data_IF_911331290010
#
_entry.id   IF_911331290010
#
_cell.length_a   1.000
_cell.length_b   1.000
_cell.length_c   1.000
_cell.angle_alpha   90.00
_cell.angle_beta   90.00
_cell.angle_gamma   90.00
#
_symmetry.space_group_name_H-M   'P 1'
#
loop_
_entity.id
_entity.type
_entity.pdbx_description
1 polymer ?
#
# COMPACT_ATOMS: atom_id res chain seq x y z
N UNK A 1 -25.60 -4.71 31.35
CA UNK A 1 -24.06 -3.56 31.12
C UNK A 1 -23.43 -3.99 30.26
N UNK A 2 -23.62 -2.77 29.44
CA UNK A 2 -22.59 -2.87 27.92
C UNK A 2 -21.49 -2.59 28.31
N UNK A 3 -20.55 -3.59 28.60
CA UNK A 3 -19.01 -3.45 28.70
C UNK A 3 -18.65 -3.10 27.18
N UNK A 4 -17.89 -1.90 26.78
CA UNK A 4 -17.47 -1.40 25.09
C UNK A 4 -16.27 -0.96 25.31
N UNK A 5 -14.92 -2.17 26.21
CA UNK A 5 -13.92 -1.71 25.87
C UNK A 5 -13.73 -1.59 24.47
N UNK A 6 -12.40 -1.03 24.01
CA UNK A 6 -12.03 -0.77 22.49
C UNK A 6 -11.02 -1.19 22.53
N UNK A 7 -10.52 -2.27 21.70
CA UNK A 7 -9.08 -2.83 20.92
C UNK A 7 -8.62 -1.70 19.58
N UNK A 8 -7.72 -1.12 19.42
CA UNK A 8 -7.37 -0.70 18.01
C UNK A 8 -6.01 -1.77 18.01
N UNK A 9 -6.27 -2.27 16.74
CA UNK A 9 -4.88 -3.45 16.28
C UNK A 9 -4.33 -2.64 15.54
N UNK A 10 -4.49 -1.63 14.73
CA UNK A 10 -3.44 -1.06 13.89
C UNK A 10 -4.15 0.54 14.01
N UNK A 11 -2.49 1.35 13.89
CA UNK A 11 -2.44 2.78 13.88
C UNK A 11 -3.10 3.22 12.16
N UNK A 12 -3.87 2.42 11.63
CA UNK A 12 -4.91 2.94 10.62
C UNK A 12 -5.95 3.59 10.92
N UNK A 13 -7.01 4.60 9.96
CA UNK A 13 -7.55 4.93 10.56
C UNK A 13 -8.70 4.00 9.88
N UNK A 14 -8.83 3.10 9.44
CA UNK A 14 -9.82 1.94 9.11
C UNK A 14 -9.92 1.23 11.01
N UNK A 15 -9.33 1.12 11.43
CA UNK A 15 -8.98 0.67 12.76
C UNK A 15 -10.06 1.01 14.33
N UNK A 16 -9.47 2.34 13.59
CA UNK A 16 -10.75 3.23 14.96
C UNK A 16 -11.47 4.30 14.58
N UNK A 17 -11.61 4.75 13.21
CA UNK A 17 -12.17 5.90 12.97
C UNK A 17 -14.03 5.88 12.76
N UNK A 18 -14.11 4.71 13.28
CA UNK A 18 -15.67 4.18 13.36
C UNK A 18 -16.28 4.09 14.78
N UNK A 19 -15.11 4.46 15.92
CA UNK A 19 -15.19 4.09 17.61
C UNK A 19 -16.36 5.28 17.55
N UNK A 20 -16.35 6.40 17.59
CA UNK A 20 -17.57 7.85 18.36
C UNK A 20 -19.09 7.27 17.92
N UNK A 21 -19.24 6.50 17.04
CA UNK A 21 -20.51 5.24 16.98
C UNK A 21 -21.20 4.86 17.84
N UNK A 22 -19.51 4.19 18.25
CA UNK A 22 -19.53 3.19 19.06
C UNK A 22 -19.57 3.47 20.78
N UNK A 23 -18.97 5.02 21.20
CA UNK A 23 -18.52 4.88 22.05
C UNK A 23 -19.21 6.65 23.16
N UNK A 24 -20.16 7.18 22.19
CA UNK A 24 -20.61 8.63 21.83
C UNK A 24 -20.43 9.21 23.31
N UNK A 25 -20.97 8.59 24.33
CA UNK A 25 -21.31 9.26 25.64
C UNK A 25 -20.16 8.46 26.95
N UNK A 26 -19.11 7.44 26.59
CA UNK A 26 -18.88 6.70 27.13
C UNK A 26 -17.33 6.64 27.30
N UNK A 27 -16.81 7.57 26.56
CA UNK A 27 -14.86 7.76 26.13
C UNK A 27 -14.51 8.04 27.42
N UNK A 28 -14.47 8.58 28.33
CA UNK A 28 -13.93 9.01 29.35
C UNK A 28 -13.84 7.65 30.33
N UNK A 29 -14.53 6.91 30.34
CA UNK A 29 -14.55 6.05 31.33
C UNK A 29 -14.20 4.20 30.83
N UNK A 30 -13.77 4.21 30.04
CA UNK A 30 -13.71 3.04 29.46
C UNK A 30 -12.33 2.47 28.60
N UNK A 31 -11.70 1.54 28.79
CA UNK A 31 -10.42 1.60 28.37
C UNK A 31 -10.50 1.17 26.55
N UNK A 32 -9.52 2.21 25.95
CA UNK A 32 -9.09 1.97 24.51
C UNK A 32 -7.93 1.50 24.94
N UNK A 33 -7.49 -0.01 24.22
CA UNK A 33 -6.41 -0.47 24.18
C UNK A 33 -5.82 -0.34 22.64
N UNK A 34 -4.66 -0.05 22.66
CA UNK A 34 -3.93 0.19 21.46
C UNK A 34 -2.38 -0.36 21.42
N UNK A 35 -1.36 -0.72 20.78
CA UNK A 35 -0.01 -0.66 20.55
C UNK A 35 0.59 0.22 20.83
N UNK A 36 2.33 -0.12 21.54
CA UNK A 36 3.12 0.94 21.71
C UNK A 36 3.24 1.75 20.16
N UNK A 37 2.92 3.13 20.72
CA UNK A 37 3.92 3.65 19.25
C UNK A 37 2.46 4.36 18.42
N UNK A 38 1.29 3.83 18.44
CA UNK A 38 0.06 3.99 18.18
C UNK A 38 -0.35 5.26 18.26
N UNK A 39 0.24 6.54 18.93
CA UNK A 39 -0.28 7.65 18.76
C UNK A 39 0.35 8.69 17.69
N UNK A 40 2.11 8.35 17.71
CA UNK A 40 3.07 8.96 17.02
C UNK A 40 2.35 8.45 15.34
N UNK A 41 2.69 6.95 15.26
CA UNK A 41 2.35 6.45 13.96
C UNK A 41 0.40 6.99 13.72
N UNK A 42 -0.53 6.97 14.32
CA UNK A 42 -1.72 7.51 13.77
C UNK A 42 -1.77 9.22 13.46
N UNK A 43 -0.85 9.57 14.41
CA UNK A 43 -0.96 11.41 14.28
C UNK A 43 -0.29 11.49 13.21
N UNK A 44 0.88 11.12 12.64
CA UNK A 44 1.91 11.04 11.59
C UNK A 44 1.28 10.43 10.11
N UNK A 45 0.18 9.90 10.17
CA UNK A 45 -0.17 9.15 8.88
C UNK A 45 -0.85 10.59 8.19
N UNK A 46 0.20 9.94 7.01
CA UNK A 46 0.14 11.37 5.77
C UNK A 46 -0.14 12.33 6.28
N UNK A 47 0.28 13.03 7.25
CA UNK A 47 0.73 14.74 7.93
C UNK A 47 1.08 15.15 6.71
N UNK A 48 2.53 14.85 6.37
CA UNK A 48 3.23 15.57 5.66
C UNK A 48 3.29 15.57 4.02
N UNK A 49 2.49 14.48 3.60
CA UNK A 49 2.12 13.62 2.22
C UNK A 49 0.63 14.31 1.89
N UNK A 50 -0.38 15.21 2.64
CA UNK A 50 -1.68 14.55 2.76
C UNK A 50 -2.44 14.78 1.25
N UNK A 51 -2.31 15.75 0.35
CA UNK A 51 -2.43 15.77 -1.38
C UNK A 51 -1.71 14.89 -2.03
N UNK A 52 -0.52 14.28 -1.67
CA UNK A 52 0.01 13.12 -2.53
C UNK A 52 -0.40 11.97 -2.42
N UNK A 53 -0.71 11.82 -1.07
CA UNK A 53 -1.52 10.13 -0.23
C UNK A 53 -2.90 10.50 -1.01
N UNK A 54 -3.40 11.60 -0.83
CA UNK A 54 -5.15 11.24 -1.40
C UNK A 54 -4.60 11.31 -2.85
N UNK A 55 -4.19 11.79 -3.80
CA UNK A 55 -3.60 11.05 -4.82
C UNK A 55 -3.40 10.11 -5.34
N UNK A 56 -2.34 9.88 -4.82
CA UNK A 56 -2.07 8.24 -4.88
C UNK A 56 -3.84 7.06 -4.31
N UNK A 57 -4.00 7.50 -3.01
CA UNK A 57 -5.14 6.60 -3.11
C UNK A 57 -6.09 6.50 -4.19
N UNK A 58 -6.60 7.74 -5.28
CA UNK A 58 -7.62 7.86 -6.34
C UNK A 58 -7.03 7.15 -7.25
N UNK A 59 -5.39 6.74 -7.27
CA UNK A 59 -5.42 5.77 -8.58
C UNK A 59 -5.20 3.98 -7.72
N UNK A 60 -4.40 4.16 -6.83
CA UNK A 60 -4.93 1.97 -6.02
C UNK A 60 -6.17 2.03 -5.75
N UNK A 61 -6.54 2.65 -5.00
CA UNK A 61 -8.22 2.16 -4.80
C UNK A 61 -9.32 3.03 -6.32
N UNK A 62 -8.96 3.21 -7.47
CA UNK A 62 -9.70 3.75 -7.99
C UNK A 62 -11.12 4.33 -7.93
N UNK A 63 -11.13 5.40 -7.04
CA UNK A 63 -12.72 6.19 -6.48
C UNK A 63 -13.12 7.23 -7.35
N UNK A 64 -12.08 7.35 -8.51
CA UNK A 64 -12.47 8.06 -9.78
C UNK A 64 -13.19 7.51 -11.15
N UNK A 65 -12.99 6.15 -10.94
CA UNK A 65 -13.59 5.08 -12.04
C UNK A 65 -14.87 4.45 -11.26
N UNK A 66 -16.16 4.42 -12.94
CA UNK A 66 -17.45 3.94 -12.24
C UNK A 66 -17.09 2.55 -11.57
N UNK A 67 -18.00 1.84 -11.01
CA UNK A 67 -18.32 0.38 -10.47
C UNK A 67 -18.28 -0.22 -11.82
N UNK A 68 -17.71 -1.40 -11.70
CA UNK A 68 -17.77 -2.75 -12.78
C UNK A 68 -16.81 -3.09 -13.42
N UNK A 69 -16.84 -3.99 -14.65
CA UNK A 69 -15.92 -4.71 -15.50
C UNK A 69 -14.96 -3.88 -15.61
N UNK A 70 -15.10 -2.95 -16.48
CA UNK A 70 -14.60 -1.74 -17.22
C UNK A 70 -13.95 -0.98 -16.19
N UNK A 71 -14.25 -0.41 -15.00
CA UNK A 71 -13.51 0.11 -14.03
C UNK A 71 -13.56 -0.29 -12.72
N UNK A 72 -13.73 0.40 -11.59
CA UNK A 72 -13.01 0.02 -10.26
C UNK A 72 -13.79 -1.45 -9.72
N UNK A 73 -13.07 -2.68 -9.69
CA UNK A 73 -13.62 -3.85 -8.99
C UNK A 73 -12.82 -3.61 -7.23
N UNK A 74 -14.00 -4.26 -6.86
CA UNK A 74 -13.87 -4.66 -5.48
C UNK A 74 -12.93 -5.79 -5.05
N UNK A 75 -12.04 -4.90 -4.19
CA UNK A 75 -10.55 -5.46 -4.03
C UNK A 75 -10.90 -5.53 -2.00
N UNK A 76 -11.86 -6.17 -1.61
CA UNK A 76 -11.74 -6.44 0.17
C UNK A 76 -11.88 -4.98 0.71
N UNK A 77 -11.56 -4.26 -0.12
CA UNK A 77 -12.30 -2.59 0.69
C UNK A 77 -13.05 -2.58 0.18
N UNK A 78 -14.03 -1.93 0.25
CA UNK A 78 -15.77 -1.75 -0.03
C UNK A 78 -15.51 -1.12 -1.30
N UNK A 79 -16.68 -1.44 -2.33
CA UNK A 79 -16.82 -0.26 -3.25
C UNK A 79 -17.26 0.80 -3.18
N UNK A 80 -17.92 1.16 -2.15
CA UNK A 80 -18.30 2.67 -1.73
C UNK A 80 -17.12 2.75 -0.81
N UNK A 81 -16.19 4.15 -0.13
CA UNK A 81 -16.06 4.68 0.81
C UNK A 81 -17.23 5.36 1.64
N UNK A 82 -17.38 4.47 2.56
CA UNK A 82 -18.43 5.18 3.79
C UNK A 82 -18.03 6.57 3.93
N UNK A 83 -19.36 7.19 3.38
CA UNK A 83 -19.31 8.95 3.16
C UNK A 83 -19.88 9.34 4.69
N UNK A 84 -18.54 8.81 5.94
CA UNK A 84 -18.93 9.02 7.55
C UNK A 84 -17.76 9.88 7.93
N UNK A 85 -17.84 10.72 8.96
CA UNK A 85 -16.91 11.44 9.63
C UNK A 85 -16.11 10.66 9.99
N UNK A 86 -14.71 10.29 10.03
CA UNK A 86 -13.79 10.07 10.75
C UNK A 86 -13.93 10.19 12.50
N UNK A 87 -13.97 9.38 13.62
CA UNK A 87 -13.77 9.86 14.79
C UNK A 87 -12.67 9.66 15.63
N UNK A 88 -12.20 10.11 16.27
CA UNK A 88 -10.91 10.08 17.00
C UNK A 88 -11.21 10.33 18.79
N UNK A 89 -10.83 8.58 18.90
CA UNK A 89 -10.77 8.52 20.90
C UNK A 89 -9.77 8.16 20.84
N UNK A 90 -8.72 9.43 21.90
CA UNK A 90 -7.63 8.96 22.36
C UNK A 90 -7.40 7.62 23.16
N UNK A 91 -6.38 6.41 22.72
CA UNK A 91 -6.04 5.36 23.61
C UNK A 91 -5.26 5.90 24.66
N UNK A 92 -5.56 4.89 25.83
CA UNK A 92 -5.61 5.38 27.48
C UNK A 92 -5.40 4.03 27.93
N UNK A 93 -4.63 2.73 27.37
CA UNK A 93 -4.08 1.55 27.84
C UNK A 93 -3.62 1.12 26.33
N UNK A 94 -1.95 0.48 27.11
CA UNK A 94 -0.80 0.36 25.45
C UNK A 94 -0.58 -1.08 25.73
N UNK A 95 -0.54 -1.64 24.74
CA UNK A 95 0.55 -3.24 25.21
C UNK A 95 1.80 -2.97 24.98
N UNK A 96 2.58 -2.93 26.04
CA UNK A 96 4.21 -2.64 25.95
C UNK A 96 5.15 -3.21 25.07
N UNK A 97 4.71 -4.94 24.83
CA UNK A 97 5.49 -5.70 24.72
C UNK A 97 4.84 -7.24 23.98
N UNK A 98 5.34 -8.05 23.30
CA UNK A 98 5.04 -9.15 22.60
C UNK A 98 5.12 -10.16 23.90
N UNK A 99 3.90 -11.36 23.94
CA UNK A 99 3.81 -11.97 24.83
C UNK A 99 2.88 -11.07 25.79
N UNK A 100 2.56 -10.08 26.22
CA UNK A 100 1.78 -9.14 27.36
C UNK A 100 0.49 -10.08 26.88
N UNK A 101 -0.10 -9.98 27.65
CA UNK A 101 -1.20 -10.96 28.02
C UNK A 101 -2.67 -10.46 29.53
N UNK A 102 -3.71 -9.59 29.03
CA UNK A 102 -4.77 -9.14 29.66
C UNK A 102 -5.93 -10.12 29.43
N UNK A 103 -6.87 -9.83 30.52
CA UNK A 103 -8.43 -10.34 30.79
C UNK A 103 -8.95 -8.83 30.31
N UNK A 104 -9.82 -9.02 29.65
CA UNK A 104 -10.61 -7.95 29.30
C UNK A 104 -12.20 -8.49 29.19
N UNK A 105 -12.90 -8.53 29.97
CA UNK A 105 -14.10 -9.02 30.00
C UNK A 105 -14.83 -10.28 30.45
N UNK A 106 -13.67 -10.90 31.14
CA UNK A 106 -13.44 -12.64 31.22
C UNK A 106 -12.92 -12.97 30.14
N UNK A 107 -12.42 -12.48 29.11
CA UNK A 107 -11.76 -13.10 27.47
C UNK A 107 -10.06 -13.02 28.27
N UNK A 108 -9.45 -14.12 28.22
CA UNK A 108 -7.68 -14.00 28.00
C UNK A 108 -7.63 -13.82 26.71
N UNK A 109 -6.76 -12.86 26.40
CA UNK A 109 -6.69 -12.35 25.43
C UNK A 109 -4.52 -12.02 25.18
N UNK A 110 -4.14 -12.75 24.59
CA UNK A 110 -2.27 -12.56 24.23
C UNK A 110 -2.21 -11.90 23.38
N UNK A 111 -0.91 -10.90 22.99
CA UNK A 111 -0.14 -10.14 22.01
C UNK A 111 0.81 -10.18 21.59
N UNK A 112 0.63 -9.55 20.06
CA UNK A 112 2.10 -9.62 19.79
C UNK A 112 2.18 -8.34 18.67
N UNK A 113 3.04 -7.25 18.75
CA UNK A 113 3.36 -6.13 18.65
C UNK A 113 4.24 -6.60 17.39
N UNK A 114 3.63 -5.76 16.15
CA UNK A 114 4.47 -5.88 15.23
C UNK A 114 4.78 -4.43 14.90
N UNK A 115 6.06 -4.36 15.65
CA UNK A 115 6.99 -3.09 14.91
C UNK A 115 7.73 -2.90 13.96
N UNK A 116 7.06 -1.55 13.16
CA UNK A 116 7.78 -1.31 11.96
C UNK A 116 7.52 -2.49 10.78
N UNK A 117 7.04 -3.48 11.01
CA UNK A 117 6.98 -4.60 9.94
C UNK A 117 5.89 -4.27 8.93
N UNK A 118 5.33 -3.58 9.21
CA UNK A 118 4.20 -3.31 7.82
C UNK A 118 3.99 -1.55 7.57
N UNK A 119 5.19 -1.09 7.99
CA UNK A 119 5.10 0.39 7.68
C UNK A 119 4.22 1.02 8.52
N UNK A 120 3.08 0.33 9.50
CA UNK A 120 2.30 0.76 10.43
C UNK A 120 2.43 0.09 11.64
N UNK A 121 1.87 0.67 12.84
CA UNK A 121 1.72 0.24 14.24
C UNK A 121 1.21 -0.73 14.07
N UNK A 122 0.96 -1.96 14.41
CA UNK A 122 -0.11 -2.94 14.33
C UNK A 122 0.47 -4.36 15.46
N UNK A 123 -1.09 -4.70 16.09
CA UNK A 123 -0.84 -5.99 16.72
C UNK A 123 -1.46 -7.29 16.48
N UNK A 124 -1.18 -8.84 17.00
CA UNK A 124 -1.94 -9.72 16.69
C UNK A 124 -2.15 -10.11 17.74
N UNK A 125 -3.84 -10.60 17.93
CA UNK A 125 -4.80 -10.94 19.03
C UNK A 125 -4.40 -12.68 19.35
N UNK A 126 -4.17 -13.14 19.83
CA UNK A 126 -4.54 -14.64 19.93
C UNK A 126 -5.35 -14.95 21.56
N UNK A 127 -6.59 -15.88 21.19
CA UNK A 127 -7.70 -15.80 22.24
C UNK A 127 -7.35 -17.22 22.62
N UNK A 128 -7.07 -17.22 23.84
CA UNK A 128 -6.94 -19.07 24.14
C UNK A 128 -7.44 -19.84 24.26
N UNK A 129 -9.01 -19.54 25.04
CA UNK A 129 -9.95 -20.13 25.11
C UNK A 129 -10.89 -20.54 24.21
N UNK A 130 -10.68 -19.76 22.62
CA UNK A 130 -11.67 -20.20 21.33
C UNK A 130 -10.13 -20.88 20.71
N UNK A 131 -9.12 -20.61 20.75
CA UNK A 131 -7.60 -20.99 19.42
C UNK A 131 -7.89 -20.25 18.44
N UNK A 132 -8.23 -19.05 18.64
CA UNK A 132 -8.45 -17.68 17.84
C UNK A 132 -7.64 -17.15 17.62
N UNK A 133 -6.93 -16.80 16.13
CA UNK A 133 -5.69 -15.73 16.18
C UNK A 133 -6.31 -14.67 15.49
N UNK A 134 -6.06 -13.19 15.67
CA UNK A 134 -6.59 -12.60 14.99
C UNK A 134 -5.48 -11.49 14.14
N UNK A 135 -4.88 -11.44 12.90
CA UNK A 135 -3.47 -11.08 12.78
C UNK A 135 -3.97 -9.79 12.05
N UNK A 136 -5.27 -8.92 12.26
CA UNK A 136 -4.71 -7.61 12.02
C UNK A 136 -4.71 -7.58 10.71
N UNK A 137 -4.29 -6.39 10.40
CA UNK A 137 -3.01 -5.95 9.01
C UNK A 137 -2.28 -6.86 8.36
N UNK A 138 -1.91 -7.47 9.60
CA UNK A 138 0.24 -8.32 9.17
C UNK A 138 -0.75 -9.53 8.23
N UNK A 139 -1.83 -9.82 7.75
CA UNK A 139 -2.26 -10.55 6.97
C UNK A 139 -3.38 -10.53 6.50
N UNK A 140 -3.37 -10.66 4.76
CA UNK A 140 -4.77 -10.27 3.92
C UNK A 140 -5.30 -11.18 3.09
N UNK A 141 -4.75 -12.71 3.66
CA UNK A 141 -5.71 -13.99 2.42
C UNK A 141 -5.19 -13.43 1.03
N UNK A 142 -4.37 -12.17 0.94
CA UNK A 142 -3.07 -12.50 -0.97
C UNK A 142 -2.10 -12.26 -0.29
N UNK A 143 -1.19 -12.15 -1.49
CA UNK A 143 -0.07 -11.39 -1.18
C UNK A 143 -0.12 -10.19 -0.38
N UNK A 144 0.30 -10.16 0.33
CA UNK A 144 0.26 -8.50 0.96
C UNK A 144 1.19 -7.11 0.01
N UNK A 145 0.65 -6.04 0.19
CA UNK A 145 1.18 -4.73 -0.47
C UNK A 145 2.26 -4.33 0.61
N UNK A 146 3.81 -5.00 -0.24
CA UNK A 146 4.58 -4.34 0.37
C UNK A 146 5.26 -3.03 -0.14
N UNK A 147 4.79 -2.80 -1.11
CA UNK A 147 5.13 -1.74 -2.58
C UNK A 147 3.68 -1.40 -2.61
N UNK A 148 3.75 0.08 -1.72
CA UNK A 148 3.13 0.93 -2.83
C UNK A 148 3.28 1.53 -4.28
N UNK A 149 2.79 1.50 -5.21
CA UNK A 149 2.87 1.94 -6.68
C UNK A 149 3.14 3.38 -6.58
N UNK A 150 2.41 3.96 -5.69
CA UNK A 150 2.64 5.84 -5.50
C UNK A 150 4.00 6.07 -4.78
N UNK A 151 4.45 4.67 -3.99
CA UNK A 151 6.08 5.43 -3.17
C UNK A 151 5.91 5.75 -1.56
N UNK A 152 4.88 5.44 -1.05
CA UNK A 152 5.01 5.49 0.40
C UNK A 152 6.02 4.88 1.14
N UNK A 153 6.08 4.66 2.01
CA UNK A 153 7.53 3.69 3.44
C UNK A 153 7.02 2.55 3.00
N UNK A 154 7.87 1.92 2.46
CA UNK A 154 7.57 0.58 1.64
C UNK A 154 7.91 -0.81 3.37
N UNK A 155 7.19 -1.53 3.57
CA UNK A 155 7.95 -2.28 4.58
C UNK A 155 9.01 -3.47 3.77
N UNK A 156 9.21 -4.16 4.45
CA UNK A 156 10.67 -5.03 4.44
C UNK A 156 10.67 -6.19 4.18
N UNK A 157 10.11 -6.86 3.17
CA UNK A 157 9.97 -8.59 3.41
C UNK A 157 10.89 -9.43 4.38
N UNK A 158 11.38 -9.06 4.19
CA UNK A 158 12.62 -9.92 5.63
C UNK A 158 11.53 -9.94 6.89
N UNK A 159 11.39 -8.41 7.23
CA UNK A 159 10.98 -8.06 8.50
C UNK A 159 9.72 -8.67 8.99
N UNK A 160 9.13 -8.71 7.04
CA UNK A 160 7.33 -9.56 7.41
C UNK A 160 7.40 -11.02 8.07
N UNK A 161 8.38 -11.16 6.59
CA UNK A 161 8.77 -13.14 7.02
C UNK A 161 9.23 -13.67 8.90
N UNK A 162 10.24 -12.52 9.41
CA UNK A 162 10.61 -13.19 10.79
C UNK A 162 9.47 -12.90 11.66
N UNK A 163 8.34 -11.54 11.31
CA UNK A 163 7.71 -11.39 12.15
C UNK A 163 6.15 -12.87 11.86
N UNK A 164 6.41 -13.24 10.50
CA UNK A 164 5.45 -14.31 10.90
C UNK A 164 5.90 -15.74 11.16
N UNK A 165 7.35 -15.83 10.80
CA UNK A 165 7.45 -16.88 11.60
C UNK A 165 7.96 -16.92 13.34
N UNK A 166 7.87 -15.79 13.73
CA UNK A 166 7.73 -15.40 15.45
C UNK A 166 6.01 -15.86 15.57
N UNK A 167 5.05 -15.17 14.80
CA UNK A 167 3.69 -15.64 14.90
C UNK A 167 3.27 -17.25 14.57
N UNK A 168 4.17 -17.84 14.28
CA UNK A 168 4.28 -19.33 13.96
C UNK A 168 4.65 -19.75 15.22
N UNK A 169 5.75 -19.39 15.46
CA UNK A 169 6.24 -19.95 16.63
C UNK A 169 5.36 -19.57 18.41
N UNK A 170 4.90 -18.83 18.23
CA UNK A 170 4.01 -18.55 19.20
C UNK A 170 2.96 -18.80 19.29
N UNK A 171 2.07 -18.74 18.23
CA UNK A 171 0.76 -19.22 18.09
C UNK A 171 0.15 -20.87 16.45
N UNK A 172 1.42 -20.87 16.16
CA UNK A 172 0.69 -21.78 15.28
C UNK A 172 0.51 -23.39 15.53
N UNK A 173 0.96 -23.80 16.59
CA UNK A 173 0.48 -25.43 16.83
C UNK A 173 -0.65 -25.30 17.61
N UNK A 174 -0.62 -24.23 18.42
CA UNK A 174 -2.45 -23.49 19.02
C UNK A 174 -3.18 -23.48 18.41
N UNK A 175 -3.51 -22.46 17.51
CA UNK A 175 -4.85 -21.67 16.49
C UNK A 175 -5.16 -22.69 15.86
N UNK A 176 -6.45 -23.06 16.08
CA UNK A 176 -7.43 -23.71 15.50
C UNK A 176 -8.28 -22.49 14.30
N UNK A 177 -8.18 -21.14 14.54
CA UNK A 177 -9.07 -20.49 13.61
C UNK A 177 -7.98 -19.22 13.51
N UNK A 178 -8.02 -18.37 12.13
CA UNK A 178 -7.57 -17.17 12.02
C UNK A 178 -8.60 -16.75 11.29
N UNK A 179 -8.59 -15.67 11.81
CA UNK A 179 -9.39 -13.94 11.06
C UNK A 179 -8.23 -12.81 11.17
N UNK A 180 -8.96 -12.59 9.99
CA UNK A 180 -7.81 -11.10 9.70
C UNK A 180 -8.63 -10.05 9.53
N UNK A 181 -8.09 -8.49 9.07
CA UNK A 181 -9.16 -7.55 9.25
C UNK A 181 -9.59 -7.60 7.68
N UNK A 182 -8.80 -8.14 6.44
CA UNK A 182 -9.42 -8.73 5.28
C UNK A 182 -10.02 -9.91 4.70
N UNK A 183 -10.94 -10.12 3.95
CA UNK A 183 -11.00 -11.73 3.63
C UNK A 183 -11.40 -12.83 4.55
N UNK A 184 -11.47 -14.47 4.44
CA UNK A 184 -12.44 -15.07 4.87
C UNK A 184 -11.76 -15.56 6.03
N UNK A 185 -12.03 -15.86 7.35
CA UNK A 185 -11.46 -16.63 8.37
C UNK A 185 -11.08 -17.98 7.75
N UNK A 186 -10.03 -19.00 8.41
CA UNK A 186 -9.30 -19.79 8.14
C UNK A 186 -9.39 -21.09 9.42
N UNK A 187 -10.20 -22.51 8.90
CA UNK A 187 -10.10 -22.82 10.00
C UNK A 187 -9.16 -24.28 9.41
N UNK A 188 -8.61 -25.02 10.98
CA UNK A 188 -7.69 -26.19 10.83
C UNK A 188 -6.19 -25.52 10.98
N UNK A 189 -5.68 -26.63 12.01
CA UNK A 189 -4.70 -26.67 12.45
C UNK A 189 -2.92 -26.57 10.94
N UNK A 190 -3.60 -27.40 10.38
CA UNK A 190 -2.84 -27.57 8.93
C UNK A 190 -2.84 -26.65 7.83
N UNK A 191 -4.04 -26.23 8.02
CA UNK A 191 -4.52 -24.98 6.86
C UNK A 191 -3.78 -23.71 7.63
N UNK A 192 -4.10 -23.38 9.23
CA UNK A 192 -3.48 -22.22 9.63
C UNK A 192 -1.61 -22.03 9.55
N UNK A 193 -0.96 -23.63 9.61
CA UNK A 193 0.63 -23.30 9.86
C UNK A 193 0.85 -23.11 8.58
N UNK A 194 0.50 -24.21 7.52
CA UNK A 194 0.61 -23.90 5.97
C UNK A 194 0.62 -22.36 5.25
N UNK A 195 -1.04 -21.90 5.83
CA UNK A 195 -0.60 -20.78 5.59
C UNK A 195 0.27 -19.67 5.92
N UNK A 196 0.88 -19.47 7.39
CA UNK A 196 1.94 -18.76 8.19
C UNK A 196 3.25 -19.40 7.59
N UNK A 197 3.38 -20.25 7.16
CA UNK A 197 4.71 -20.67 6.90
C UNK A 197 4.99 -19.98 5.13
N UNK A 198 3.46 -20.87 4.58
CA UNK A 198 4.13 -20.01 2.70
C UNK A 198 4.18 -18.64 2.77
N UNK A 199 3.31 -18.10 3.75
CA UNK A 199 3.57 -16.47 3.54
C UNK A 199 4.60 -16.27 3.96
N UNK A 200 5.99 -16.65 5.16
CA UNK A 200 6.90 -16.01 5.72
C UNK A 200 7.89 -16.54 4.69
N UNK A 201 7.47 -17.54 4.35
CA UNK A 201 8.51 -18.29 3.27
C UNK A 201 8.69 -17.48 1.69
N UNK A 202 7.72 -17.43 1.32
CA UNK A 202 7.52 -15.76 0.22
C UNK A 202 7.82 -15.07 0.68
N UNK A 203 7.87 -14.26 1.56
CA UNK A 203 8.40 -13.26 1.57
C UNK A 203 10.10 -13.06 1.45
N UNK A 204 10.53 -14.06 2.54
CA UNK A 204 11.99 -14.72 2.72
C UNK A 204 12.45 -14.92 1.15
N UNK A 205 11.95 -15.88 0.10
CA UNK A 205 12.06 -15.96 -0.93
C UNK A 205 12.58 -14.68 -1.67
N UNK A 206 11.07 -14.11 -1.98
CA UNK A 206 11.39 -12.44 -2.70
C UNK A 206 12.64 -11.68 -2.11
N UNK A 207 13.18 -11.67 -0.93
CA UNK A 207 14.39 -11.11 -0.42
C UNK A 207 15.32 -11.91 -1.07
N UNK A 208 15.50 -13.02 -0.52
CA UNK A 208 16.83 -13.57 -0.87
C UNK A 208 17.04 -13.55 -2.20
N UNK A 209 16.48 -13.77 -3.16
CA UNK A 209 16.40 -13.50 -4.13
C UNK A 209 16.74 -12.56 -5.26
N UNK A 210 15.67 -11.38 -4.72
CA UNK A 210 16.31 -10.26 -5.38
C UNK A 210 17.43 -9.86 -4.59
N UNK A 211 18.03 -9.29 -3.50
CA UNK A 211 19.33 -9.85 -2.90
C UNK A 211 20.70 -10.27 -3.55
N UNK A 212 20.30 -11.54 -4.22
CA UNK A 212 20.94 -12.41 -4.96
C UNK A 212 21.28 -11.76 -6.09
N UNK A 213 20.20 -12.19 -6.78
CA UNK A 213 20.37 -11.03 -8.52
C UNK A 213 21.00 -9.60 -8.34
N UNK A 214 20.37 -8.94 -7.34
CA UNK A 214 21.30 -7.92 -7.32
C UNK A 214 23.04 -7.84 -7.50
N UNK A 215 23.63 -8.69 -6.03
CA UNK A 215 25.00 -9.22 -6.30
C UNK A 215 25.47 -9.83 -7.73
N UNK A 216 24.70 -10.22 -8.58
CA UNK A 216 25.24 -10.47 -9.94
C UNK A 216 24.76 -9.40 -10.75
N UNK A 217 24.67 -7.82 -10.49
CA UNK A 217 24.46 -7.05 -11.49
C UNK A 217 23.20 -6.99 -12.16
N UNK A 218 22.38 -7.81 -11.49
CA UNK A 218 20.88 -7.33 -12.12
C UNK A 218 20.26 -6.11 -11.74
N UNK A 219 19.93 -4.96 -12.80
CA UNK A 219 18.94 -3.81 -12.51
C UNK A 219 17.70 -4.30 -11.94
N UNK A 220 17.04 -3.23 -11.51
CA UNK A 220 15.71 -3.23 -11.13
C UNK A 220 14.53 -4.01 -11.70
N UNK A 221 14.22 -3.72 -13.31
CA UNK A 221 13.66 -4.23 -13.80
C UNK A 221 14.10 -5.40 -14.40
N UNK A 222 15.37 -6.05 -14.67
CA UNK A 222 15.86 -7.12 -15.04
C UNK A 222 15.60 -8.33 -14.04
N UNK A 223 15.18 -8.36 -12.59
CA UNK A 223 15.03 -8.75 -11.67
C UNK A 223 13.37 -8.71 -11.56
N UNK A 224 12.79 -7.66 -12.08
CA UNK A 224 11.22 -8.07 -11.78
C UNK A 224 10.59 -8.92 -13.27
N UNK A 225 11.27 -8.76 -14.13
CA UNK A 225 10.75 -9.47 -15.57
C UNK A 225 11.45 -10.97 -15.25
N UNK A 226 12.43 -11.61 -14.63
CA UNK A 226 13.03 -12.65 -14.44
C UNK A 226 12.65 -13.38 -13.26
N UNK A 227 12.59 -13.02 -11.98
CA UNK A 227 11.85 -13.66 -11.10
C UNK A 227 10.66 -14.04 -9.99
N UNK A 228 10.45 -15.20 -10.15
CA UNK A 228 8.89 -16.06 -9.91
C UNK A 228 9.18 -16.56 -8.88
N UNK A 229 7.92 -16.84 -7.67
CA UNK A 229 7.71 -17.79 -6.72
C UNK A 229 8.33 -18.98 -7.52
N UNK A 230 8.36 -20.06 -6.67
CA UNK A 230 8.93 -21.18 -6.98
C UNK A 230 7.30 -22.02 -6.86
N UNK A 231 7.02 -23.05 -7.93
CA UNK A 231 5.55 -23.79 -8.45
C UNK A 231 4.42 -24.10 -6.60
N UNK A 232 5.30 -24.74 -5.90
CA UNK A 232 5.06 -25.13 -4.70
C UNK A 232 4.28 -23.73 -4.04
N UNK A 233 4.52 -22.39 -4.35
CA UNK A 233 4.51 -21.49 -3.14
C UNK A 233 3.06 -20.94 -4.28
N UNK A 234 3.71 -20.45 -5.36
CA UNK A 234 2.79 -19.67 -6.58
C UNK A 234 1.30 -20.88 -6.74
N UNK A 235 1.15 -21.82 -6.29
CA UNK A 235 0.14 -22.56 -6.23
C UNK A 235 -0.72 -22.29 -5.13
N UNK A 236 -0.55 -21.32 -3.97
CA UNK A 236 -1.17 -21.34 -2.76
C UNK A 236 -2.04 -20.13 -3.54
N UNK A 237 -3.51 -20.46 -2.88
CA UNK A 237 -4.29 -19.21 -3.47
C UNK A 237 -4.17 -18.19 -2.59
N UNK A 238 -3.54 -18.13 -1.00
CA UNK A 238 -3.28 -16.63 -0.67
C UNK A 238 -1.80 -16.33 -0.76
N UNK A 239 -1.59 -16.81 -2.14
CA UNK A 239 0.08 -16.13 -2.21
C UNK A 239 -0.60 -15.48 -4.32
N UNK A 240 -1.68 -15.65 -3.98
CA UNK A 240 -2.20 -14.88 -5.57
C UNK A 240 -2.11 -13.10 -5.30
N UNK A 241 -1.67 -12.65 -6.41
CA UNK A 241 -1.50 -11.22 -6.95
C UNK A 241 -2.62 -10.02 -6.85
N UNK A 242 -3.76 -10.50 -6.12
CA UNK A 242 -4.93 -9.92 -5.88
C UNK A 242 -4.78 -8.04 -5.32
N UNK A 243 -3.89 -7.86 -4.79
CA UNK A 243 -3.87 -6.39 -3.77
C UNK A 243 -2.53 -6.03 -4.54
N UNK A 244 -0.98 -6.93 -4.16
CA UNK A 244 -0.22 -6.31 -4.55
C UNK A 244 0.67 -7.28 -6.27
N UNK A 245 1.98 -6.86 -5.98
CA UNK A 245 2.32 -7.67 -6.77
C UNK A 245 3.67 -8.45 -6.31
N UNK A 246 4.26 -9.24 -7.33
CA UNK A 246 5.80 -9.82 -6.66
C UNK A 246 6.82 -8.60 -7.49
N UNK A 247 6.47 -8.37 -8.62
CA UNK A 247 7.19 -7.15 -8.74
C UNK A 247 7.45 -5.73 -7.92
N UNK A 248 6.58 -5.48 -7.24
CA UNK A 248 6.36 -4.73 -6.04
C UNK A 248 7.25 -5.29 -5.31
N UNK A 249 7.00 -6.23 -4.32
CA UNK A 249 8.10 -6.49 -3.35
C UNK A 249 9.49 -6.82 -4.03
N UNK A 250 9.67 -7.11 -5.11
CA UNK A 250 10.82 -7.17 -5.36
C UNK A 250 11.65 -5.40 -5.83
N UNK A 251 10.74 -4.35 -6.02
CA UNK A 251 11.40 -2.99 -6.07
C UNK A 251 11.35 -2.41 -4.37
N UNK A 252 10.73 -3.27 -3.50
CA UNK A 252 11.11 -2.45 -2.11
C UNK A 252 11.99 -3.38 -1.50
N UNK A 253 12.16 -4.06 -1.92
CA UNK A 253 13.66 -4.55 -1.32
C UNK A 253 14.84 -3.76 -2.52
N UNK A 254 15.03 -4.03 -3.66
CA UNK A 254 15.69 -3.28 -4.57
C UNK A 254 16.12 -1.74 -3.42
N UNK A 255 14.94 -1.42 -3.50
CA UNK A 255 15.71 -0.10 -2.99
C UNK A 255 15.60 0.26 -1.86
N UNK A 256 15.67 -0.17 -0.93
CA UNK A 256 16.39 -0.41 0.53
C UNK A 256 17.36 -0.74 0.43
N UNK A 257 17.91 -1.25 -0.56
CA UNK A 257 19.52 -1.18 -0.94
C UNK A 257 19.77 -0.78 -1.44
N UNK A 258 19.29 -0.09 -2.38
CA UNK A 258 19.93 0.44 -3.57
C UNK A 258 18.86 1.70 -4.03
N UNK A 259 19.50 2.94 -4.00
CA UNK A 259 18.11 4.21 -3.77
C UNK A 259 18.41 4.85 -5.27
N UNK A 260 19.41 4.49 -6.14
CA UNK A 260 19.50 4.50 -7.76
C UNK A 260 19.09 3.61 -8.38
N UNK A 261 17.78 3.67 -8.86
CA UNK A 261 17.33 2.32 -9.85
C UNK A 261 18.59 1.49 -11.14
N UNK A 262 19.55 2.66 -11.33
CA UNK A 262 20.49 2.44 -11.59
C UNK A 262 21.92 3.07 -11.39
N UNK A 263 23.43 1.76 -11.47
CA UNK A 263 24.50 2.78 -11.66
C UNK A 263 25.03 3.34 -12.62
N UNK A 264 24.54 3.55 -13.81
CA UNK A 264 24.59 4.48 -14.32
C UNK A 264 25.33 5.89 -14.11
N UNK A 265 26.43 6.24 -14.48
CA UNK A 265 26.30 8.01 -14.05
C UNK A 265 25.74 8.80 -14.75
N UNK A 266 25.15 8.92 -15.56
CA UNK A 266 24.21 9.09 -16.64
C UNK A 266 22.60 9.67 -16.09
N UNK A 267 22.40 9.34 -14.59
CA UNK A 267 21.04 9.23 -14.08
C UNK A 267 21.46 9.80 -12.59
N UNK A 268 22.84 10.28 -12.45
CA UNK A 268 22.78 11.22 -11.16
C UNK A 268 22.42 12.93 -11.44
N UNK A 269 22.59 13.21 -13.11
CA UNK A 269 21.52 15.10 -12.95
C UNK A 269 21.16 14.68 -14.20
N UNK A 270 20.15 13.82 -14.52
CA UNK A 270 19.18 14.14 -15.69
C UNK A 270 18.32 15.40 -15.53
N UNK A 271 18.14 15.25 -17.09
CA UNK A 271 17.39 16.23 -17.50
C UNK A 271 15.81 16.38 -17.06
N UNK A 272 15.36 17.24 -16.91
CA UNK A 272 13.87 16.64 -16.24
C UNK A 272 13.06 16.00 -17.45
N UNK A 273 11.95 15.13 -16.91
CA UNK A 273 11.24 14.42 -18.09
C UNK A 273 10.92 15.32 -19.26
N UNK A 274 10.24 16.59 -19.05
CA UNK A 274 9.57 17.20 -19.93
C UNK A 274 11.29 17.70 -21.21
N UNK A 275 12.20 18.20 -20.62
CA UNK A 275 13.18 18.47 -21.67
C UNK A 275 13.69 16.96 -22.47
N UNK A 276 13.26 16.00 -21.65
CA UNK A 276 14.27 14.79 -22.05
C UNK A 276 13.02 14.10 -23.09
N UNK A 277 11.72 14.42 -22.92
CA UNK A 277 10.92 14.20 -23.94
C UNK A 277 11.15 14.56 -25.40
N UNK A 278 11.08 16.28 -24.86
CA UNK A 278 11.21 17.26 -26.39
C UNK A 278 12.29 16.40 -27.62
N UNK A 279 13.83 16.63 -26.43
CA UNK A 279 14.87 16.18 -27.51
C UNK A 279 14.57 14.42 -27.66
N UNK A 280 13.88 13.71 -27.00
CA UNK A 280 13.97 12.31 -27.84
C UNK A 280 12.65 12.76 -29.39
N UNK A 281 11.88 13.33 -29.37
CA UNK A 281 10.66 13.61 -29.99
C UNK A 281 11.78 14.42 -31.24
N UNK A 282 12.57 15.51 -31.10
CA UNK A 282 13.35 15.65 -32.25
C UNK A 282 14.33 14.86 -33.29
N UNK A 283 14.87 13.85 -31.84
CA UNK A 283 15.60 12.78 -32.59
C UNK A 283 14.58 11.60 -33.38
N UNK A 284 13.41 11.42 -33.03
CA UNK A 284 12.19 10.55 -33.12
C UNK A 284 12.14 11.32 -34.70
N UNK A 285 12.04 12.30 -34.87
CA UNK A 285 11.51 13.18 -36.06
C UNK A 285 9.98 13.01 -36.62
N UNK A 286 9.16 12.50 -37.56
CA UNK A 286 7.68 13.24 -37.50
C UNK A 286 6.81 12.06 -36.54
N UNK A 287 6.23 13.07 -35.83
CA UNK A 287 5.37 12.79 -34.88
C UNK A 287 4.06 11.89 -35.57
N UNK A 288 3.86 12.25 -36.44
CA UNK A 288 2.69 11.16 -37.61
C UNK A 288 3.48 9.88 -37.51
N UNK A 289 4.45 9.81 -37.93
CA UNK A 289 5.22 8.18 -37.97
C UNK A 289 5.29 7.35 -37.35
N UNK A 290 5.44 8.14 -35.97
CA UNK A 290 5.72 7.69 -34.33
C UNK A 290 4.14 7.31 -33.83
N UNK A 291 3.07 7.58 -33.93
CA UNK A 291 1.92 7.46 -33.63
C UNK A 291 1.87 6.08 -34.50
N UNK A 292 1.77 6.48 -35.95
CA UNK A 292 1.63 5.25 -36.95
C UNK A 292 1.94 3.77 -36.62
N UNK A 293 2.90 3.74 -36.03
CA UNK A 293 3.84 2.54 -35.98
C UNK A 293 3.51 2.09 -33.95
N UNK A 294 3.31 3.10 -33.60
CA UNK A 294 2.50 3.20 -31.73
C UNK A 294 1.42 2.60 -31.66
N UNK A 295 0.13 2.98 -33.22
CA UNK A 295 -0.81 1.82 -33.70
C UNK A 295 -0.55 0.12 -34.26
N UNK A 296 0.47 0.25 -35.11
CA UNK A 296 0.92 -1.20 -35.67
C UNK A 296 1.33 -2.02 -34.26
N UNK A 297 1.92 -1.38 -33.33
CA UNK A 297 2.57 -2.01 -32.00
C UNK A 297 1.43 -2.44 -30.72
N UNK A 298 0.01 -1.29 -30.95
CA UNK A 298 -1.04 -1.79 -30.41
C UNK A 298 -1.41 -3.08 -30.75
N UNK A 299 -2.29 -2.86 -32.17
CA UNK A 299 -2.37 -4.18 -33.22
C UNK A 299 -1.77 -5.46 -32.89
N UNK A 300 -0.70 -5.36 -32.08
CA UNK A 300 0.15 -6.59 -31.64
C UNK A 300 0.23 -7.02 -30.27
N UNK A 301 -0.46 -5.85 -29.60
CA UNK A 301 -0.57 -6.04 -28.48
C UNK A 301 0.95 -5.84 -27.00
N UNK A 302 1.57 -4.82 -28.14
CA UNK A 302 3.03 -4.41 -27.25
C UNK A 302 2.16 -3.31 -25.86
N UNK A 303 1.37 -3.39 -25.64
CA UNK A 303 0.54 -2.21 -25.01
C UNK A 303 1.72 -1.56 -24.35
N UNK A 304 2.68 -2.10 -23.18
CA UNK A 304 3.25 -1.62 -22.31
C UNK A 304 4.28 -0.49 -23.35
N UNK A 305 5.18 -0.93 -24.03
CA UNK A 305 5.71 -0.33 -25.38
C UNK A 305 5.14 1.00 -25.74
N UNK A 306 3.77 0.78 -26.31
CA UNK A 306 2.68 1.61 -26.61
C UNK A 306 2.65 2.84 -25.68
N UNK A 307 2.24 2.42 -24.59
CA UNK A 307 1.99 3.29 -22.90
C UNK A 307 3.58 4.32 -23.09
N UNK A 308 4.79 3.70 -23.18
CA UNK A 308 5.50 4.29 -23.41
C UNK A 308 6.11 5.07 -24.15
N UNK A 309 5.99 5.01 -25.50
CA UNK A 309 6.13 5.86 -26.04
C UNK A 309 5.19 7.22 -26.56
N UNK A 310 4.15 6.90 -26.31
CA UNK A 310 2.94 7.87 -26.34
C UNK A 310 3.15 8.25 -25.17
N UNK A 311 3.47 8.15 -23.75
CA UNK A 311 3.38 8.68 -22.72
C UNK A 311 4.79 9.97 -23.38
N UNK A 312 5.74 9.29 -24.11
CA UNK A 312 7.28 10.76 -24.41
C UNK A 312 6.56 11.46 -25.34
N UNK A 313 5.69 11.61 -26.52
CA UNK A 313 5.17 12.28 -26.98
C UNK A 313 4.15 13.11 -26.31
N UNK A 314 3.34 12.75 -25.62
CA UNK A 314 2.78 13.46 -24.18
C UNK A 314 3.35 14.29 -23.81
N UNK A 315 4.31 14.21 -22.84
CA UNK A 315 5.52 14.90 -21.88
C UNK A 315 6.23 15.97 -22.51
N UNK A 316 6.38 15.99 -24.10
CA UNK A 316 7.06 16.53 -24.97
C UNK A 316 5.94 17.84 -25.31
N UNK A 317 4.51 17.14 -25.63
CA UNK A 317 3.13 17.96 -26.11
C UNK A 317 2.24 17.73 -25.65
N UNK A 318 2.06 18.38 -24.38
CA UNK A 318 0.76 17.60 -23.56
C UNK A 318 -0.85 17.64 -23.74
N UNK A 319 -0.71 18.48 -25.44
CA UNK A 319 -1.88 19.09 -25.92
C UNK A 319 -2.25 18.12 -27.35
N UNK A 320 -0.99 16.47 -27.25
CA UNK A 320 -1.63 15.65 -28.18
C UNK A 320 -2.20 14.54 -28.08
N UNK A 321 -3.74 15.43 -28.58
CA UNK A 321 -5.00 14.30 -28.56
C UNK A 321 -4.36 12.58 -28.78
N UNK A 322 -4.16 12.79 -29.97
CA UNK A 322 -3.34 11.21 -30.51
C UNK A 322 -2.93 10.43 -29.36
N UNK A 323 -1.27 11.23 -29.61
CA UNK A 323 -0.95 10.61 -28.64
C UNK A 323 -1.87 9.87 -26.98
N UNK A 324 -2.46 10.88 -26.31
CA UNK A 324 -2.96 10.61 -25.16
C UNK A 324 -3.78 9.74 -25.52
N UNK A 325 -5.02 9.75 -26.42
CA UNK A 325 -5.81 8.75 -26.65
C UNK A 325 -5.46 7.08 -26.44
N UNK A 326 -4.04 7.22 -27.80
CA UNK A 326 -3.69 6.16 -28.13
C UNK A 326 -2.86 5.29 -26.40
N UNK A 327 -2.21 6.08 -25.82
CA UNK A 327 -2.03 6.08 -24.75
C UNK A 327 -2.76 5.49 -23.53
N UNK A 328 -4.50 5.97 -23.50
CA UNK A 328 -5.03 6.05 -22.44
C UNK A 328 -5.73 3.75 -23.41
N UNK A 329 -5.98 4.26 -24.49
CA UNK A 329 -6.43 2.72 -24.92
C UNK A 329 -5.17 1.36 -24.43
N UNK A 330 -3.63 1.87 -24.51
CA UNK A 330 -2.70 0.83 -24.27
C UNK A 330 -3.08 0.88 -22.51
N UNK A 331 -3.02 1.95 -21.89
CA UNK A 331 -3.38 1.87 -20.32
C UNK A 331 -4.57 0.52 -19.56
N UNK A 332 -5.54 0.68 -20.28
CA UNK A 332 -6.79 0.32 -20.59
C UNK A 332 -6.86 -1.43 -20.87
N UNK A 333 -5.97 -1.67 -21.97
CA UNK A 333 -5.51 -2.74 -22.03
C UNK A 333 -4.35 -3.63 -21.23
N UNK A 334 -3.50 -2.69 -20.21
CA UNK A 334 -2.58 -3.47 -19.54
C UNK A 334 -3.50 -3.52 -18.17
N UNK A 335 -4.50 -2.49 -17.79
CA UNK A 335 -5.33 -2.68 -16.62
C UNK A 335 -6.19 -4.20 -16.37
N UNK A 336 -6.92 -4.28 -17.46
CA UNK A 336 -7.58 -5.40 -18.02
C UNK A 336 -6.84 -6.81 -18.05
N UNK A 337 -5.59 -6.60 -18.08
CA UNK A 337 -4.94 -7.90 -18.06
C UNK A 337 -3.90 -8.19 -16.25
N UNK A 338 -4.11 -7.25 -15.62
CA UNK A 338 -3.93 -7.46 -14.24
C UNK A 338 -4.31 -8.27 -13.61
N UNK A 339 -3.53 -8.96 -12.70
CA UNK A 339 -4.31 -9.38 -11.46
C UNK A 339 -4.98 -8.55 -10.51
N UNK A 340 -3.19 -7.82 -10.08
CA UNK A 340 -3.58 -6.82 -8.87
C UNK A 340 -4.25 -5.63 -9.45
N UNK A 341 -5.42 -5.84 -8.15
CA UNK A 341 -6.23 -4.71 -8.66
C UNK A 341 -6.09 -3.27 -8.21
N UNK A 342 -5.34 -2.99 -7.57
CA UNK A 342 -4.08 -1.58 -7.22
C UNK A 342 -3.70 -1.31 -8.59
N UNK A 343 -3.12 -1.97 -9.09
CA UNK A 343 -2.25 -2.18 -10.58
C UNK A 343 -3.69 -1.67 -11.70
N UNK A 344 -4.53 -2.61 -11.65
CA UNK A 344 -5.52 -2.00 -12.68
C UNK A 344 -6.23 -0.93 -12.69
N UNK A 345 -6.58 -0.48 -10.93
CA UNK A 345 -6.72 0.41 -10.56
C UNK A 345 -6.13 1.83 -11.03
N UNK A 346 -4.98 1.33 -10.84
CA UNK A 346 -4.05 2.92 -11.60
C UNK A 346 -3.78 2.90 -12.99
N UNK A 347 -3.82 1.90 -13.64
CA UNK A 347 -3.82 1.98 -15.06
C UNK A 347 -5.38 2.69 -15.91
N UNK A 348 -6.56 2.19 -15.04
CA UNK A 348 -7.20 2.87 -15.61
C UNK A 348 -7.94 3.77 -15.00
N UNK A 349 -7.52 4.51 -14.41
CA UNK A 349 -7.26 5.98 -13.87
C UNK A 349 -6.73 6.87 -14.53
N UNK A 350 -5.29 6.52 -15.02
CA UNK A 350 -4.42 6.81 -15.64
C UNK A 350 -4.95 7.15 -17.08
N UNK A 351 -5.34 6.02 -17.70
CA UNK A 351 -6.11 6.20 -18.90
C UNK A 351 -7.57 7.05 -19.00
N UNK A 352 -8.35 7.19 -17.81
CA UNK A 352 -9.51 8.13 -17.69
C UNK A 352 -8.97 9.62 -17.65
N UNK A 353 -7.79 9.96 -17.17
CA UNK A 353 -7.15 10.90 -17.04
C UNK A 353 -6.39 11.49 -18.22
N UNK A 354 -6.37 10.71 -19.12
CA UNK A 354 -5.87 11.24 -20.30
C UNK A 354 -7.03 11.71 -21.13
N UNK A 355 -7.99 10.74 -20.93
CA UNK A 355 -8.94 11.14 -21.71
C UNK A 355 -9.85 12.37 -21.11
N UNK A 356 -10.06 12.68 -20.41
CA UNK A 356 -11.07 13.89 -19.82
C UNK A 356 -10.28 14.55 -18.72
N UNK A 357 -9.23 14.50 -18.41
CA UNK A 357 -8.25 15.53 -18.00
C UNK A 357 -8.67 15.46 -16.20
N UNK A 358 -7.62 15.53 -15.65
CA UNK A 358 -7.24 15.31 -13.81
C UNK A 358 -8.36 16.42 -13.51
N UNK A 359 -9.01 15.60 -12.66
CA UNK A 359 -10.23 16.71 -11.84
C UNK A 359 -9.40 17.28 -10.96
N UNK A 360 -9.22 18.23 -10.65
CA UNK A 360 -9.19 19.22 -9.45
C UNK A 360 -9.70 19.59 -8.76
N UNK A 361 -10.44 18.36 -7.74
CA UNK A 361 -11.31 18.23 -6.83
C UNK A 361 -10.46 18.73 -5.58
N UNK A 362 -10.95 20.39 -5.66
CA UNK A 362 -10.54 20.96 -4.02
C UNK A 362 -11.06 20.43 -3.06
N UNK A 363 -10.27 19.35 -2.40
CA UNK A 363 -10.82 19.28 -1.06
C UNK A 363 -9.96 19.89 -0.61
N UNK A 364 -11.18 20.39 0.86
CA UNK A 364 -10.80 21.13 1.52
C UNK A 364 -10.10 20.29 2.30
N UNK A 365 -8.48 20.37 2.76
CA UNK A 365 -7.95 19.72 3.88
C UNK A 365 -7.67 20.37 4.72
N UNK A 366 -8.16 19.40 6.16
CA UNK A 366 -8.20 19.21 7.37
C UNK A 366 -7.11 18.73 8.02
N UNK A 367 -5.47 18.72 7.74
CA UNK A 367 -4.65 17.62 8.21
C UNK A 367 -4.28 17.89 9.62
N UNK A 368 -4.75 18.92 9.92
CA UNK A 368 -4.41 19.08 11.86
C UNK A 368 -5.96 19.00 12.33
N UNK A 369 -6.98 18.69 12.12
CA UNK A 369 -8.61 18.95 12.49
C UNK A 369 -8.58 18.25 13.67
N UNK A 370 -8.91 17.17 13.71
CA UNK A 370 -9.62 16.22 14.82
C UNK A 370 -8.25 15.72 15.37
N UNK A 371 -7.13 15.07 14.47
CA UNK A 371 -5.97 14.15 14.49
C UNK A 371 -5.33 14.99 15.47
N UNK A 372 -4.58 16.84 14.92
CA UNK A 372 -3.99 17.42 15.98
C UNK A 372 -4.53 17.44 17.85
N UNK A 373 -5.71 17.72 17.58
CA UNK A 373 -6.48 17.26 18.91
C UNK A 373 -5.98 16.00 20.01
N UNK A 374 -6.15 14.71 19.12
CA UNK A 374 -5.59 13.49 19.72
C UNK A 374 -5.02 13.02 20.00
N UNK A 375 -3.78 12.94 18.49
CA UNK A 375 -2.39 12.63 18.39
C UNK A 375 -1.31 13.24 17.99
N UNK A 376 -1.41 14.35 17.89
CA UNK A 376 -0.16 15.38 17.66
C UNK A 376 0.49 15.95 18.61
N UNK A 377 2.02 15.45 18.86
CA UNK A 377 2.72 15.93 20.15
C UNK A 377 2.76 17.51 19.23
N UNK A 378 3.48 18.75 20.21
CA UNK A 378 3.67 20.32 20.19
C UNK A 378 4.47 20.47 18.93
N UNK A 379 5.46 19.11 18.68
CA UNK A 379 6.45 19.36 17.96
C UNK A 379 6.38 18.49 16.73
N UNK A 380 5.71 17.83 16.16
CA UNK A 380 4.84 17.50 15.49
C UNK A 380 4.00 18.57 14.68
N UNK A 381 3.08 19.12 15.11
CA UNK A 381 2.98 20.13 14.75
C UNK A 381 3.90 21.30 14.19
N UNK A 382 4.76 22.09 14.56
CA UNK A 382 5.31 23.08 14.55
C UNK A 382 6.02 22.05 13.42
N UNK A 383 6.78 21.15 12.87
CA UNK A 383 7.60 20.44 11.88
C UNK A 383 6.29 20.56 10.61
N UNK A 384 5.13 19.94 10.59
CA UNK A 384 4.19 20.37 9.73
C UNK A 384 4.12 21.65 9.47
N UNK A 385 4.06 22.62 10.36
CA UNK A 385 3.43 24.17 9.75
C UNK A 385 4.78 24.44 9.21
N UNK A 386 5.91 23.72 8.87
CA UNK A 386 7.43 23.81 8.54
C UNK A 386 6.88 23.38 6.88
N UNK A 387 6.56 22.58 6.66
CA UNK A 387 6.05 22.27 5.50
C UNK A 387 4.84 23.02 4.99
N UNK A 388 3.97 24.38 5.08
CA UNK A 388 2.99 24.35 4.64
C UNK A 388 3.46 26.22 3.90
N UNK A 389 5.06 26.14 4.42
CA UNK A 389 5.82 27.90 4.48
C UNK A 389 6.33 27.93 3.24
N UNK A 390 6.66 28.74 2.47
CA UNK A 390 7.44 28.72 1.48
C UNK A 390 8.82 29.50 2.13
N UNK A 391 9.81 28.89 2.83
CA UNK A 391 10.89 29.47 3.16
C UNK A 391 12.15 29.81 2.40
N UNK A 392 11.59 29.98 1.05
CA UNK A 392 12.22 30.81 0.20
C UNK A 392 11.93 32.54 0.99
N UNK A 393 10.64 32.53 1.05
CA UNK A 393 10.06 34.00 1.29
C UNK A 393 10.08 34.50 2.36
N UNK A 394 11.06 33.86 3.56
CA UNK A 394 11.39 34.01 4.98
C UNK A 394 12.58 34.65 4.92
N UNK A 395 12.97 36.07 4.76
CA UNK A 395 13.70 36.11 5.52
C UNK A 395 14.60 36.15 6.80
N UNK A 396 15.44 35.15 6.61
CA UNK A 396 16.10 35.00 8.19
C UNK A 396 17.30 36.11 8.39
#
# INVERSE_FOLDING_TARGET
>A
MCIRDSIYTAASVNHYGGVGALLEDAAAAIPIIAPRGFLDAAGTENLFTENSSRRQSEYLYGSLLPAGAQGSLFIGKDETTANGTATYLTPNDFIQETGETREIDGVEIQFQLSEDTTGNVAMNLYFPDTKCLWLSENCSGTLHDLYDVTGEKSSRPDQWADFLTETYALYGSQAEIVIEAHNWPHWGKDVIRSYLSNLASAYQYVFDQTLHLMNQGYTESEIVQSLALPQSLAQSWYLRQYCSSLGGSIRTVYQSYQTASTLNPVDLNPLTETETARRLVEYLGDVTTVLKRAEEDFAKGDYQWVAQITNILIQADPNNQQARYLCADALEQLGYQCESVLWRNAYLTGAKELREGADPQEVELDPLGQKAQHFLSGEAILDYMGTLVDLSLIHI
#
